data_IF_497698091799
#
_entry.id   IF_497698091799
#
_cell.length_a   1.000
_cell.length_b   1.000
_cell.length_c   1.000
_cell.angle_alpha   90.00
_cell.angle_beta   90.00
_cell.angle_gamma   90.00
#
_symmetry.space_group_name_H-M   'P 1'
#
loop_
_entity.id
_entity.type
_entity.pdbx_description
1 polymer ?
#
# COMPACT_ATOMS: atom_id res chain seq x y z
N UNK A 1 -6.96 -4.15 -12.73
CA UNK A 1 -6.25 -5.51 -12.10
C UNK A 1 -6.12 -5.28 -10.74
N UNK A 2 -6.05 -4.08 -10.07
CA UNK A 2 -6.32 -3.71 -8.43
C UNK A 2 -7.55 -4.17 -8.10
N UNK A 3 -8.55 -3.30 -8.11
CA UNK A 3 -9.75 -4.05 -8.07
C UNK A 3 -10.14 -5.74 -7.99
N UNK A 4 -9.64 -6.13 -9.41
CA UNK A 4 -9.96 -7.77 -8.89
C UNK A 4 -9.28 -7.91 -8.26
N UNK A 5 -8.03 -7.76 -7.66
CA UNK A 5 -7.45 -7.89 -6.82
C UNK A 5 -8.00 -8.11 -5.40
N UNK A 6 -8.48 -7.32 -5.05
CA UNK A 6 -9.18 -6.67 -3.67
C UNK A 6 -10.12 -7.48 -3.67
N UNK A 7 -11.13 -8.03 -5.07
CA UNK A 7 -12.15 -8.68 -5.14
C UNK A 7 -12.27 -10.11 -4.08
N UNK A 8 -11.19 -10.57 -4.95
CA UNK A 8 -10.44 -11.61 -4.50
C UNK A 8 -9.93 -12.20 -3.71
N UNK A 9 -9.53 -10.98 -2.80
CA UNK A 9 -9.21 -11.22 -1.26
C UNK A 9 -10.12 -11.18 -0.43
N UNK A 10 -10.99 -10.28 -0.78
CA UNK A 10 -12.37 -9.70 -0.13
C UNK A 10 -13.16 -11.56 0.19
N UNK A 11 -13.17 -11.88 -1.47
CA UNK A 11 -14.09 -12.99 -1.26
C UNK A 11 -13.48 -14.25 -0.77
N UNK A 12 -12.05 -14.06 -1.03
CA UNK A 12 -10.92 -15.46 -0.26
C UNK A 12 -11.49 -15.15 1.57
N UNK A 13 -11.48 -14.05 1.54
CA UNK A 13 -11.88 -14.02 3.63
C UNK A 13 -13.05 -14.37 3.67
N UNK A 14 -13.84 -13.74 3.14
CA UNK A 14 -15.39 -14.11 3.17
C UNK A 14 -15.50 -15.79 3.11
N UNK A 15 -14.84 -16.65 3.06
CA UNK A 15 -14.75 -17.99 2.12
C UNK A 15 -14.20 -18.48 3.46
N UNK A 16 -12.83 -18.08 3.90
CA UNK A 16 -12.03 -18.33 5.20
C UNK A 16 -12.99 -18.25 6.36
N UNK A 17 -13.78 -17.14 6.23
CA UNK A 17 -14.73 -16.95 7.74
C UNK A 17 -15.88 -18.44 7.59
N UNK A 18 -16.42 -18.26 6.50
CA UNK A 18 -17.57 -19.56 6.44
C UNK A 18 -16.73 -20.37 7.22
N UNK A 19 -15.96 -21.07 6.70
CA UNK A 19 -15.04 -22.12 7.25
C UNK A 19 -14.63 -22.32 8.36
N UNK A 20 -14.17 -21.20 9.11
CA UNK A 20 -14.23 -21.68 10.64
C UNK A 20 -15.53 -21.15 11.24
N UNK A 21 -16.60 -20.92 10.87
CA UNK A 21 -18.13 -21.41 11.38
C UNK A 21 -18.57 -22.72 11.26
N UNK A 22 -17.62 -22.91 9.92
CA UNK A 22 -18.28 -24.40 9.31
C UNK A 22 -17.76 -25.41 10.29
N UNK A 23 -16.50 -25.06 10.35
CA UNK A 23 -15.64 -25.63 12.00
C UNK A 23 -15.96 -25.69 13.37
N UNK A 24 -16.40 -24.39 13.56
CA UNK A 24 -17.38 -24.27 14.51
C UNK A 24 -18.55 -24.67 14.63
N UNK A 25 -19.02 -25.17 14.05
CA UNK A 25 -20.26 -26.14 14.10
C UNK A 25 -20.26 -27.87 14.17
N UNK A 26 -19.23 -28.21 13.51
CA UNK A 26 -18.90 -29.76 13.73
C UNK A 26 -18.13 -29.80 15.09
N UNK A 27 -17.35 -28.74 15.49
CA UNK A 27 -17.01 -28.79 17.36
C UNK A 27 -18.26 -29.21 18.10
N UNK A 28 -19.29 -28.56 18.05
CA UNK A 28 -20.55 -28.66 18.70
C UNK A 28 -21.02 -29.74 18.38
N UNK A 29 -21.32 -30.80 17.55
CA UNK A 29 -21.29 -31.86 17.26
C UNK A 29 -20.49 -33.60 17.67
N UNK A 30 -18.89 -32.75 17.64
CA UNK A 30 -18.25 -34.09 18.18
C UNK A 30 -18.76 -34.67 18.85
N UNK A 31 -18.56 -36.05 18.84
CA UNK A 31 -18.85 -37.21 20.28
C UNK A 31 -17.70 -37.96 21.11
N UNK A 32 -16.42 -37.12 20.96
CA UNK A 32 -15.55 -37.57 21.40
C UNK A 32 -14.78 -36.45 22.19
N UNK A 33 -14.41 -36.61 23.35
CA UNK A 33 -13.86 -35.52 24.10
C UNK A 33 -12.58 -35.08 23.82
N UNK A 34 -11.61 -36.06 22.96
CA UNK A 34 -10.40 -35.89 22.56
C UNK A 34 -10.59 -35.05 21.59
N UNK A 35 -11.62 -35.17 20.62
CA UNK A 35 -11.91 -35.06 19.10
C UNK A 35 -12.22 -33.04 19.78
N UNK A 36 -12.99 -32.90 20.71
CA UNK A 36 -13.46 -31.52 20.53
C UNK A 36 -12.35 -30.55 21.40
N UNK A 37 -11.14 -31.14 22.20
CA UNK A 37 -10.10 -30.94 22.43
C UNK A 37 -9.26 -30.36 21.61
N UNK A 38 -9.15 -31.35 20.55
CA UNK A 38 -8.23 -30.78 19.56
C UNK A 38 -8.90 -29.60 18.38
N UNK A 39 -10.28 -29.84 18.08
CA UNK A 39 -10.90 -28.89 17.71
C UNK A 39 -10.92 -27.40 17.97
N UNK A 40 -10.68 -27.82 19.25
CA UNK A 40 -10.78 -26.18 20.07
C UNK A 40 -9.46 -25.39 19.91
N UNK A 41 -8.22 -26.37 19.90
CA UNK A 41 -6.92 -25.90 19.71
C UNK A 41 -6.76 -25.05 18.04
N UNK A 42 -7.35 -25.76 17.25
CA UNK A 42 -7.26 -26.03 15.89
C UNK A 42 -8.06 -24.29 15.72
N UNK A 43 -9.35 -24.59 16.41
CA UNK A 43 -9.99 -23.15 16.41
C UNK A 43 -9.79 -21.82 16.92
N UNK A 44 -8.62 -22.04 18.23
CA UNK A 44 -8.38 -20.52 18.80
C UNK A 44 -6.60 -20.49 17.68
N UNK A 45 -5.60 -21.36 17.03
CA UNK A 45 -4.82 -21.31 16.53
C UNK A 45 -5.37 -20.40 15.15
N UNK A 46 -6.52 -21.10 14.32
CA UNK A 46 -7.19 -20.24 13.38
C UNK A 46 -7.52 -18.78 13.46
N UNK A 47 -8.16 -18.51 14.66
CA UNK A 47 -8.46 -17.05 15.25
C UNK A 47 -7.27 -15.79 14.84
N UNK A 48 -6.80 -17.16 16.01
CA UNK A 48 -5.33 -16.10 16.00
C UNK A 48 -4.73 -15.52 15.06
N UNK A 49 -4.47 -16.31 13.96
CA UNK A 49 -3.82 -16.06 12.80
C UNK A 49 -4.68 -15.19 11.77
N UNK A 50 -5.84 -15.14 11.81
CA UNK A 50 -6.87 -14.42 11.20
C UNK A 50 -6.92 -12.87 11.67
N UNK A 51 -6.91 -12.72 13.25
CA UNK A 51 -6.26 -11.62 13.56
C UNK A 51 -4.74 -10.89 13.20
N UNK A 52 -3.68 -11.97 13.29
CA UNK A 52 -2.81 -11.35 12.75
C UNK A 52 -2.51 -11.13 10.92
N UNK A 53 -3.84 -11.50 10.34
CA UNK A 53 -3.51 -11.38 8.95
C UNK A 53 -4.48 -10.36 9.23
N UNK A 54 -5.54 -9.73 9.68
CA UNK A 54 -5.96 -8.52 9.59
C UNK A 54 -5.08 -7.30 9.63
N UNK A 55 -4.50 -7.48 10.95
CA UNK A 55 -3.18 -6.31 11.45
C UNK A 55 -2.47 -6.07 10.46
N UNK A 56 -1.67 -7.14 10.05
CA UNK A 56 -1.05 -7.00 8.56
C UNK A 56 -1.44 -6.50 7.66
N UNK A 57 -2.76 -6.60 7.20
CA UNK A 57 -3.45 -5.86 6.02
C UNK A 57 -3.58 -4.57 6.17
N UNK A 58 -4.26 -4.34 7.34
CA UNK A 58 -4.09 -2.83 7.64
C UNK A 58 -2.54 -2.43 7.60
N UNK A 59 -1.42 -2.59 7.98
CA UNK A 59 -0.14 -1.86 8.05
C UNK A 59 -0.02 -1.90 6.51
N UNK A 60 -0.05 -2.90 5.57
CA UNK A 60 0.11 -2.59 4.39
C UNK A 60 -0.82 -1.88 3.94
N UNK A 61 -2.13 -1.94 3.83
CA UNK A 61 -2.83 -0.46 3.41
C UNK A 61 -1.91 0.70 3.86
N UNK A 62 -2.06 1.02 5.26
CA UNK A 62 -1.12 2.14 5.72
C UNK A 62 -0.02 2.34 4.76
N UNK A 63 0.63 1.72 4.48
CA UNK A 63 2.01 1.80 3.77
C UNK A 63 1.53 2.06 2.48
N UNK A 64 0.74 1.47 1.60
CA UNK A 64 0.47 1.83 -0.08
C UNK A 64 0.12 3.44 0.13
N UNK A 65 -0.77 3.76 1.54
CA UNK A 65 -1.30 4.75 1.12
C UNK A 65 -0.69 6.09 1.10
N UNK A 66 1.34 5.74 2.17
CA UNK A 66 1.88 6.59 2.27
C UNK A 66 2.86 6.91 1.19
N UNK A 67 2.67 5.54 0.63
CA UNK A 67 3.98 5.10 -1.13
C UNK A 67 3.05 6.13 -2.42
N UNK A 68 1.88 6.47 -2.12
CA UNK A 68 1.26 7.17 -3.11
C UNK A 68 1.48 8.81 -2.79
N UNK A 69 1.71 9.16 -1.67
CA UNK A 69 1.48 10.45 -1.68
C UNK A 69 3.17 10.60 -1.50
N UNK A 70 3.67 10.26 -1.33
CA UNK A 70 5.04 10.19 -1.53
C UNK A 70 5.46 10.09 -3.42
N UNK A 71 4.80 9.35 -4.14
CA UNK A 71 4.76 9.34 -5.51
C UNK A 71 3.95 10.78 -6.19
N UNK A 72 2.80 11.17 -5.38
CA UNK A 72 2.73 12.52 -5.49
C UNK A 72 3.58 13.68 -5.50
N UNK A 73 4.23 13.34 -4.02
CA UNK A 73 5.16 14.50 -3.68
C UNK A 73 6.54 14.89 -4.82
N UNK A 74 6.67 13.70 -5.06
CA UNK A 74 7.75 13.75 -5.77
C UNK A 74 7.61 14.05 -7.11
N UNK A 75 6.74 13.85 -7.97
CA UNK A 75 6.01 14.26 -8.80
C UNK A 75 6.00 15.62 -9.36
N UNK A 76 5.64 16.32 -8.04
CA UNK A 76 5.75 17.82 -7.62
C UNK A 76 6.59 18.36 -7.63
N UNK A 77 8.19 17.47 -7.28
CA UNK A 77 9.26 17.97 -6.75
C UNK A 77 9.53 18.30 -8.17
N UNK A 78 9.81 17.10 -8.96
CA UNK A 78 9.85 17.12 -10.41
C UNK A 78 10.00 18.56 -11.39
N UNK A 79 8.31 18.96 -11.00
CA UNK A 79 7.48 19.54 -11.87
C UNK A 79 8.46 21.08 -11.81
N UNK A 80 8.49 21.41 -10.23
CA UNK A 80 9.35 22.05 -9.93
C UNK A 80 10.75 22.36 -10.28
N UNK A 81 11.93 21.26 -10.18
CA UNK A 81 12.84 21.46 -10.97
C UNK A 81 13.03 21.80 -12.17
N UNK A 82 12.23 21.04 -13.35
CA UNK A 82 12.26 21.41 -14.83
C UNK A 82 11.73 23.09 -14.87
N UNK A 83 10.64 23.55 -13.95
CA UNK A 83 10.79 24.53 -14.06
C UNK A 83 11.74 25.94 -13.54
N UNK A 84 12.59 25.49 -12.66
CA UNK A 84 13.76 26.15 -12.45
C UNK A 84 15.07 25.75 -13.17
N UNK A 85 14.91 24.96 -13.49
CA UNK A 85 15.45 24.18 -14.52
C UNK A 85 15.68 25.36 -16.00
N UNK A 86 14.35 25.75 -16.59
CA UNK A 86 14.05 26.42 -17.33
C UNK A 86 14.47 27.84 -17.24
N UNK A 87 13.85 28.92 -15.60
CA UNK A 87 14.36 29.96 -15.23
C UNK A 87 16.11 30.03 -15.43
N UNK A 88 16.62 28.81 -14.94
CA UNK A 88 18.28 29.56 -15.23
C UNK A 88 18.60 29.14 -16.49
N UNK A 89 17.90 28.64 -17.49
CA UNK A 89 19.16 28.48 -18.56
C UNK A 89 18.10 29.97 -19.32
N UNK A 90 17.10 30.42 -18.90
CA UNK A 90 16.31 31.53 -19.81
C UNK A 90 17.41 33.16 -19.24
N UNK A 91 17.93 32.92 -17.54
CA UNK A 91 18.83 33.74 -17.22
C UNK A 91 20.30 33.68 -17.63
N UNK A 92 20.55 32.74 -17.71
CA UNK A 92 22.34 32.39 -18.63
C UNK A 92 21.98 32.66 -19.76
N UNK A 93 20.71 32.35 -20.71
CA UNK A 93 21.16 33.27 -21.98
C UNK A 93 20.79 34.66 -21.97
N UNK A 94 20.13 35.25 -20.91
CA UNK A 94 20.31 36.99 -20.98
C UNK A 94 20.99 37.41 -20.48
N UNK A 95 22.06 37.21 -19.50
CA UNK A 95 23.36 37.51 -18.66
C UNK A 95 24.24 37.05 -20.17
N UNK A 96 24.62 36.15 -20.83
CA UNK A 96 25.34 35.96 -21.80
C UNK A 96 24.95 37.25 -23.16
N UNK A 97 23.78 37.58 -23.79
CA UNK A 97 23.81 38.33 -24.39
C UNK A 97 24.02 39.92 -23.78
N UNK A 98 23.97 40.36 -22.30
CA UNK A 98 23.89 41.53 -21.82
C UNK A 98 25.79 41.75 -21.87
N UNK A 99 26.41 40.69 -21.21
CA UNK A 99 27.68 40.85 -21.49
C UNK A 99 28.36 40.95 -22.76
N UNK A 100 27.64 40.23 -23.84
CA UNK A 100 28.27 40.57 -25.13
C UNK A 100 27.87 42.09 -25.76
N UNK A 101 26.69 42.47 -25.54
CA UNK A 101 26.55 44.06 -26.15
C UNK A 101 26.85 44.78 -25.41
N UNK A 102 27.90 44.36 -23.94
CA UNK A 102 28.78 45.77 -23.05
C UNK A 102 30.34 45.30 -23.85
N UNK A 103 30.46 44.01 -24.13
CA UNK A 103 31.98 43.98 -24.59
C UNK A 103 32.04 44.92 -26.27
N UNK A 104 31.19 44.87 -27.22
CA UNK A 104 30.52 45.59 -28.26
C UNK A 104 30.94 47.78 -27.86
N UNK A 105 30.42 47.84 -27.02
CA UNK A 105 30.41 48.86 -26.58
C UNK A 105 31.80 49.54 -25.81
N UNK A 106 32.90 48.74 -26.04
CA UNK A 106 33.89 49.55 -25.29
C UNK A 106 34.82 49.20 -26.53
#
# INVERSE_FOLDING_TARGET
MAETADQNVAQRLASAEKKVDDLTEIVKHASSEKDKALMHEVLTFLREHHAHLIEANARIVAAEARASELEARNKGLEEALEKRDYQIEHLSRNMASVLDKKVYRC
#
